data_IF_069486624878
#
_entry.id   IF_069486624878
#
_cell.length_a   1.000
_cell.length_b   1.000
_cell.length_c   1.000
_cell.angle_alpha   90.00
_cell.angle_beta   90.00
_cell.angle_gamma   90.00
#
_symmetry.space_group_name_H-M   'P 1'
#
loop_
_entity.id
_entity.type
_entity.pdbx_description
1 polymer ?
#
# COMPACT_ATOMS: atom_id res chain seq x y z
N UNK A 1 18.43 17.77 0.14
CA UNK A 1 16.89 16.77 0.41
C UNK A 1 16.23 18.23 1.52
N UNK A 2 15.24 18.48 1.33
CA UNK A 2 14.14 19.15 2.46
C UNK A 2 14.68 18.30 3.57
N UNK A 3 13.95 18.69 4.68
CA UNK A 3 14.12 18.06 6.14
C UNK A 3 12.61 17.54 6.35
N UNK A 4 12.56 16.09 6.33
CA UNK A 4 11.25 15.50 5.92
C UNK A 4 10.73 15.69 8.04
N UNK A 5 11.36 16.04 8.61
CA UNK A 5 11.03 16.13 10.37
C UNK A 5 9.80 17.11 10.25
N UNK A 6 8.69 16.70 11.04
CA UNK A 6 7.29 17.43 11.08
C UNK A 6 6.37 17.82 9.91
N UNK A 7 6.52 16.64 8.79
CA UNK A 7 6.31 16.38 7.35
C UNK A 7 4.89 15.96 7.48
N UNK A 8 3.63 15.87 7.01
CA UNK A 8 2.69 14.57 6.77
C UNK A 8 3.18 13.49 5.75
N UNK A 9 2.45 12.76 6.12
CA UNK A 9 2.38 11.66 4.90
C UNK A 9 1.48 11.39 4.53
N UNK A 10 0.85 11.95 2.99
CA UNK A 10 -0.21 11.84 2.42
C UNK A 10 -0.16 10.93 1.37
N UNK A 11 0.83 11.07 0.55
CA UNK A 11 0.85 10.44 -0.77
C UNK A 11 2.22 10.36 -1.15
N UNK A 12 2.70 9.35 -2.26
CA UNK A 12 3.83 9.17 -2.80
C UNK A 12 4.12 10.30 -3.64
N UNK A 13 3.57 10.89 -4.01
CA UNK A 13 3.46 11.89 -4.67
C UNK A 13 3.75 13.31 -4.44
N UNK A 14 4.31 13.38 -3.23
CA UNK A 14 4.53 14.80 -2.21
C UNK A 14 5.91 14.48 -2.47
N UNK A 15 6.33 13.62 -2.70
CA UNK A 15 8.06 13.02 -2.14
C UNK A 15 9.02 13.41 -3.67
N UNK A 16 10.15 13.67 -3.59
CA UNK A 16 11.22 13.35 -4.63
C UNK A 16 11.90 11.69 -4.41
N UNK A 17 12.51 11.51 -5.51
CA UNK A 17 12.84 9.86 -5.29
C UNK A 17 13.83 10.02 -4.48
N UNK A 18 14.54 10.51 -3.58
CA UNK A 18 15.62 10.95 -3.21
C UNK A 18 14.93 10.58 -2.11
N UNK A 19 13.81 11.25 -1.37
CA UNK A 19 13.41 11.43 -0.15
C UNK A 19 12.80 10.01 -0.30
N UNK A 20 12.04 9.59 -1.28
CA UNK A 20 11.31 8.18 -1.16
C UNK A 20 12.32 7.03 -0.75
N UNK A 21 14.03 7.06 -1.67
CA UNK A 21 14.76 6.33 -1.46
C UNK A 21 15.23 6.35 -0.20
N UNK A 22 15.18 7.66 0.21
CA UNK A 22 16.00 7.52 2.03
C UNK A 22 14.88 7.14 3.05
N UNK A 23 13.49 6.84 2.60
CA UNK A 23 12.54 6.34 3.64
C UNK A 23 12.76 4.87 3.61
N UNK A 24 12.81 3.94 2.12
CA UNK A 24 13.68 2.72 2.11
C UNK A 24 14.73 2.09 2.31
N UNK A 25 15.73 3.17 2.38
CA UNK A 25 17.41 2.39 3.30
C UNK A 25 16.84 2.81 4.90
N UNK A 26 16.32 4.04 5.07
CA UNK A 26 16.03 3.60 6.75
C UNK A 26 15.19 2.46 7.02
N UNK A 27 14.14 2.20 6.44
CA UNK A 27 13.33 0.92 6.46
C UNK A 27 13.86 -0.01 6.57
N UNK A 28 15.52 -0.31 5.71
CA UNK A 28 15.97 -1.24 5.61
C UNK A 28 16.81 -1.71 6.89
N UNK A 29 17.11 -0.22 7.28
CA UNK A 29 18.22 -0.12 8.39
C UNK A 29 17.70 -0.47 9.85
N UNK A 30 16.16 -0.06 9.93
CA UNK A 30 15.21 -0.13 10.92
C UNK A 30 15.48 -1.87 11.10
N UNK A 31 14.89 -2.46 9.79
CA UNK A 31 14.81 -3.87 10.09
C UNK A 31 15.82 -4.75 10.30
N UNK A 32 17.17 -4.51 9.96
CA UNK A 32 18.57 -4.80 10.19
C UNK A 32 18.83 -4.95 11.70
N UNK A 33 18.73 -3.73 12.16
CA UNK A 33 19.14 -3.29 13.83
C UNK A 33 17.79 -3.97 14.50
N UNK A 34 16.52 -4.10 13.78
CA UNK A 34 15.99 -4.70 15.10
C UNK A 34 16.08 -6.31 14.74
N UNK A 35 16.10 -7.15 13.80
CA UNK A 35 16.98 -8.33 13.80
C UNK A 35 18.06 -8.65 14.51
N UNK A 36 19.19 -7.95 14.77
CA UNK A 36 20.32 -8.10 15.54
C UNK A 36 20.26 -7.61 16.79
N UNK A 37 18.63 -6.74 17.43
CA UNK A 37 18.84 -6.40 18.67
C UNK A 37 19.60 -5.29 19.33
N UNK A 38 19.75 -4.41 17.87
CA UNK A 38 20.81 -2.74 18.10
C UNK A 38 19.47 -1.82 17.44
N UNK A 39 18.42 -2.18 17.71
CA UNK A 39 17.58 -0.75 17.16
C UNK A 39 17.87 0.23 18.23
N UNK A 40 18.15 1.55 17.58
CA UNK A 40 17.96 2.57 18.53
C UNK A 40 16.76 2.95 18.52
N UNK A 41 15.94 3.34 20.14
CA UNK A 41 15.09 4.35 20.33
C UNK A 41 14.85 5.26 20.21
N UNK A 42 14.57 6.50 18.91
CA UNK A 42 14.20 7.74 18.72
C UNK A 42 12.82 8.49 18.97
N UNK A 43 11.92 7.82 19.31
CA UNK A 43 10.67 8.00 19.31
C UNK A 43 10.24 8.04 20.48
N UNK A 44 11.52 8.12 21.97
CA UNK A 44 10.92 8.04 23.46
C UNK A 44 9.92 9.21 24.24
N UNK A 45 8.99 9.08 24.54
CA UNK A 45 7.90 9.93 25.26
C UNK A 45 6.92 10.20 24.36
N UNK A 46 6.84 10.14 22.72
CA UNK A 46 5.95 10.54 21.81
C UNK A 46 4.82 9.22 21.85
N UNK A 47 3.88 10.17 21.66
CA UNK A 47 2.67 9.78 21.85
C UNK A 47 1.72 10.43 20.07
N UNK A 48 1.08 8.90 19.65
CA UNK A 48 0.31 8.50 18.56
C UNK A 48 -1.26 8.38 18.33
N UNK A 49 -2.12 8.85 18.12
CA UNK A 49 -3.40 8.72 17.91
C UNK A 49 -3.62 7.88 16.26
N UNK A 50 -3.47 6.71 16.59
CA UNK A 50 -4.15 5.93 15.49
C UNK A 50 -5.88 6.01 15.03
N UNK A 51 -6.26 6.30 14.42
CA UNK A 51 -7.70 6.59 14.04
C UNK A 51 -8.29 6.03 12.79
N UNK A 52 -9.14 5.19 13.14
CA UNK A 52 -9.75 3.79 11.88
C UNK A 52 -11.21 3.88 11.61
N UNK A 53 -11.60 4.73 10.52
CA UNK A 53 -12.90 4.53 9.80
C UNK A 53 -13.19 2.88 9.62
N UNK A 54 -12.26 2.38 9.28
CA UNK A 54 -12.19 1.03 8.45
C UNK A 54 -11.32 -0.09 9.28
N UNK A 55 -11.59 -0.99 9.77
CA UNK A 55 -11.16 -2.16 10.47
C UNK A 55 -9.92 -2.69 9.38
N UNK A 56 -8.60 -3.20 10.04
CA UNK A 56 -7.34 -3.57 10.04
C UNK A 56 -6.35 -4.03 10.94
N UNK A 57 -5.97 -4.71 10.47
CA UNK A 57 -4.86 -6.42 11.37
C UNK A 57 -3.58 -5.29 11.02
N UNK A 58 -3.29 -5.28 10.09
CA UNK A 58 -1.86 -5.23 9.11
C UNK A 58 -1.21 -3.79 9.63
N UNK A 59 -2.08 -2.66 9.37
CA UNK A 59 -2.08 -1.84 9.72
C UNK A 59 -1.90 -0.94 10.89
N UNK A 60 -2.91 -1.19 11.58
CA UNK A 60 -2.87 -0.91 13.54
C UNK A 60 -1.29 -2.20 13.69
N UNK A 61 -1.64 -3.03 13.77
CA UNK A 61 -0.31 -3.75 14.02
C UNK A 61 1.18 -3.63 13.35
N UNK A 62 1.22 -2.93 12.41
CA UNK A 62 2.73 -1.92 12.23
C UNK A 62 3.02 -0.54 13.10
N UNK A 63 1.78 0.00 13.00
CA UNK A 63 2.19 0.97 13.32
C UNK A 63 2.07 1.14 15.12
N UNK A 64 1.27 0.12 16.10
CA UNK A 64 1.26 0.04 17.06
C UNK A 64 2.94 -1.19 17.47
N UNK A 65 3.47 -1.86 17.12
CA UNK A 65 4.94 -2.61 17.29
C UNK A 65 5.86 -1.59 16.42
N UNK A 66 5.52 -0.89 15.56
CA UNK A 66 6.55 0.09 15.15
C UNK A 66 6.99 1.40 16.12
N UNK A 67 5.95 1.82 16.71
CA UNK A 67 5.99 2.76 17.96
C UNK A 67 6.39 2.26 18.85
N UNK A 68 5.90 1.02 19.57
CA UNK A 68 6.67 0.07 20.95
C UNK A 68 8.03 0.59 20.63
N UNK A 69 8.39 -0.30 19.45
CA UNK A 69 9.94 -0.65 19.07
C UNK A 69 11.25 0.50 19.50
N UNK A 70 10.42 2.05 19.22
CA UNK A 70 11.26 3.10 19.22
C UNK A 70 10.84 3.98 20.23
N UNK A 71 9.78 3.10 21.30
CA UNK A 71 9.63 3.88 22.50
C UNK A 71 8.56 4.93 22.41
N UNK A 72 7.60 4.80 21.68
CA UNK A 72 6.47 5.93 21.20
C UNK A 72 5.22 5.09 22.17
N UNK A 73 4.27 5.54 22.26
CA UNK A 73 3.31 5.19 22.57
C UNK A 73 1.89 5.37 21.53
N UNK A 74 0.75 4.61 21.50
CA UNK A 74 0.00 4.72 20.74
C UNK A 74 -1.52 4.27 21.27
N UNK A 75 -2.38 5.29 20.86
CA UNK A 75 -3.87 5.60 21.22
C UNK A 75 -4.98 4.84 20.22
N UNK A 76 -5.41 3.78 19.85
CA UNK A 76 -6.29 3.35 19.20
C UNK A 76 -7.92 3.51 19.11
N UNK A 77 -8.19 4.62 17.80
CA UNK A 77 -9.22 4.64 17.66
C UNK A 77 -10.12 4.19 16.94
N UNK A 78 -10.99 3.24 16.98
CA UNK A 78 -11.90 2.44 15.93
C UNK A 78 -12.83 3.01 15.50
N UNK A 79 -13.35 2.12 14.83
CA UNK A 79 -14.75 2.66 14.23
C UNK A 79 -15.54 3.22 15.05
N UNK A 80 -15.90 2.58 16.41
CA UNK A 80 -16.83 2.17 16.84
C UNK A 80 -16.95 3.55 18.66
N UNK A 81 -15.53 3.98 18.67
CA UNK A 81 -14.46 4.54 19.62
C UNK A 81 -14.32 5.93 20.04
N UNK A 82 -14.76 6.64 18.87
CA UNK A 82 -14.46 7.89 18.84
C UNK A 82 -15.86 8.94 18.02
N UNK A 83 -16.36 9.85 18.72
CA UNK A 83 -17.06 10.91 18.23
C UNK A 83 -17.61 11.43 17.08
N UNK A 84 -16.06 11.19 16.32
CA UNK A 84 -15.54 11.63 14.71
C UNK A 84 -16.55 11.58 13.77
N UNK A 85 -17.25 12.66 13.70
CA UNK A 85 -18.07 12.46 12.17
C UNK A 85 -19.61 11.95 12.30
N UNK A 86 -19.97 12.09 13.72
CA UNK A 86 -21.05 11.99 14.41
C UNK A 86 -21.72 12.99 15.44
N UNK A 87 -20.76 13.35 16.16
CA UNK A 87 -21.18 14.50 17.21
C UNK A 87 -20.28 15.69 17.42
N UNK A 88 -18.88 15.12 16.37
CA UNK A 88 -17.63 15.92 16.62
C UNK A 88 -17.82 16.03 14.79
N UNK A 89 -16.79 17.60 14.52
CA UNK A 89 -16.75 17.67 13.31
C UNK A 89 -15.22 17.56 12.95
N UNK A 90 -14.49 16.57 11.99
CA UNK A 90 -13.30 16.30 11.50
C UNK A 90 -12.56 17.14 12.08
N UNK A 91 -12.73 19.15 11.58
CA UNK A 91 -11.73 19.93 12.06
C UNK A 91 -11.85 19.84 13.43
N UNK A 92 -12.83 19.62 14.31
CA UNK A 92 -12.62 19.73 15.63
C UNK A 92 -11.44 18.59 16.67
N UNK A 93 -12.60 17.97 15.95
CA UNK A 93 -11.15 16.01 16.22
C UNK A 93 -10.09 16.29 15.95
N UNK A 94 -9.69 16.88 14.86
CA UNK A 94 -8.38 17.52 14.31
C UNK A 94 -7.44 18.63 15.25
N UNK A 95 -7.87 19.17 15.59
CA UNK A 95 -7.39 20.62 16.73
C UNK A 95 -7.37 19.68 18.23
N UNK A 96 -8.58 18.77 18.59
CA UNK A 96 -8.06 18.44 19.74
C UNK A 96 -7.17 17.24 19.86
N UNK A 97 -6.98 16.29 18.80
CA UNK A 97 -5.85 15.15 18.99
C UNK A 97 -4.42 15.55 18.60
N UNK A 98 -4.44 17.45 17.79
CA UNK A 98 -3.49 18.11 18.10
C UNK A 98 -2.68 18.14 18.67
N UNK A 99 -4.07 19.04 19.86
CA UNK A 99 -3.06 19.37 21.37
C UNK A 99 -2.72 18.44 22.25
N UNK A 100 -3.03 17.10 22.11
CA UNK A 100 -2.59 15.78 22.81
C UNK A 100 -1.83 15.03 22.35
N UNK A 101 -1.58 14.64 21.24
CA UNK A 101 -0.88 13.58 20.45
C UNK A 101 0.42 14.29 19.71
N UNK A 102 1.53 13.91 19.23
CA UNK A 102 2.53 14.33 18.47
C UNK A 102 2.20 14.36 17.36
N UNK A 103 1.59 13.11 16.22
CA UNK A 103 1.10 12.67 15.35
C UNK A 103 -0.60 12.11 15.68
N UNK A 104 -0.63 11.91 14.23
CA UNK A 104 -2.08 11.32 13.85
C UNK A 104 -1.71 10.23 12.72
N UNK A 105 -2.45 9.13 12.76
CA UNK A 105 -2.74 8.03 11.69
C UNK A 105 -4.01 8.25 11.73
N UNK A 106 -4.29 8.19 9.87
CA UNK A 106 -5.74 8.17 9.60
C UNK A 106 -5.90 6.70 9.06
N UNK A 107 -6.55 6.11 8.98
CA UNK A 107 -7.30 5.14 7.76
C UNK A 107 -8.39 5.35 7.62
N UNK A 108 -8.79 5.70 6.60
CA UNK A 108 -10.79 5.91 6.28
C UNK A 108 -11.45 5.76 4.62
N UNK A 109 -11.71 6.15 4.31
CA UNK A 109 -12.38 6.43 3.28
C UNK A 109 -12.07 7.71 2.02
N UNK A 110 -11.79 9.17 2.89
CA UNK A 110 -11.85 10.44 1.67
C UNK A 110 -10.24 10.72 2.01
N UNK A 111 -9.60 10.92 1.12
CA UNK A 111 -8.79 11.68 0.92
C UNK A 111 -8.86 13.18 1.70
N UNK A 112 -10.03 14.07 1.60
CA UNK A 112 -9.73 14.82 1.40
C UNK A 112 -9.99 15.17 3.14
N UNK A 113 -10.16 13.73 4.02
CA UNK A 113 -9.98 13.48 5.50
C UNK A 113 -8.60 13.82 5.99
N UNK A 114 -7.58 12.87 5.24
CA UNK A 114 -5.91 13.21 5.26
C UNK A 114 -5.72 14.24 5.75
N UNK A 115 -6.21 15.32 4.55
CA UNK A 115 -6.09 16.72 4.23
C UNK A 115 -6.34 17.79 5.58
N UNK A 116 -7.69 17.55 5.37
CA UNK A 116 -8.66 18.13 7.05
C UNK A 116 -7.87 17.48 8.17
N UNK A 117 -7.17 16.63 8.31
CA UNK A 117 -6.51 16.39 9.46
C UNK A 117 -5.57 16.87 9.61
N UNK A 118 -4.40 16.88 8.61
CA UNK A 118 -3.40 17.47 8.36
C UNK A 118 -3.24 19.15 8.49
N UNK A 119 -4.18 19.68 7.94
CA UNK A 119 -4.13 21.15 8.07
C UNK A 119 -4.87 21.49 9.18
N UNK A 120 -5.76 21.07 9.53
CA UNK A 120 -5.93 21.70 11.21
C UNK A 120 -5.51 21.06 12.68
N UNK A 121 -5.00 20.08 12.98
CA UNK A 121 -4.22 18.96 13.96
C UNK A 121 -3.01 19.83 14.50
N UNK A 122 -1.98 20.62 13.71
CA UNK A 122 -0.82 21.34 13.86
C UNK A 122 0.20 20.21 14.46
N UNK A 123 -0.07 19.25 13.53
CA UNK A 123 0.99 17.82 14.10
C UNK A 123 0.88 17.48 12.68
N UNK A 124 2.35 16.43 12.44
CA UNK A 124 2.11 15.25 11.30
C UNK A 124 1.16 14.59 10.67
N UNK A 125 0.46 14.05 10.13
CA UNK A 125 -0.76 13.45 9.85
C UNK A 125 0.38 11.57 8.63
N UNK A 126 -0.35 10.73 9.15
CA UNK A 126 0.32 9.85 8.57
C UNK A 126 -0.75 9.13 7.65
N UNK A 127 -1.21 9.23 6.04
CA UNK A 127 -2.06 8.40 5.60
C UNK A 127 -1.87 6.58 5.77
N UNK A 128 -2.44 6.06 6.62
CA UNK A 128 -2.75 4.60 6.72
C UNK A 128 -3.30 3.56 5.53
N UNK A 129 -4.14 4.61 4.63
CA UNK A 129 -4.80 4.10 3.78
C UNK A 129 -6.31 4.81 3.88
N UNK A 130 -6.54 5.44 2.01
CA UNK A 130 -8.20 5.94 1.61
C UNK A 130 -8.08 4.90 0.08
N UNK A 131 -9.46 5.75 0.03
CA UNK A 131 -9.99 5.04 -1.18
C UNK A 131 -9.39 5.49 -2.42
N UNK A 132 -8.35 6.00 -2.26
CA UNK A 132 -7.89 6.98 -3.52
C UNK A 132 -5.70 6.39 -3.34
N UNK A 133 -6.08 6.42 -2.29
CA UNK A 133 -4.53 6.28 -1.96
C UNK A 133 -3.99 4.74 -0.62
N UNK A 134 -2.80 4.06 -0.71
CA UNK A 134 -2.13 3.73 0.48
C UNK A 134 -0.63 3.64 0.10
N UNK A 135 -0.09 4.81 0.44
CA UNK A 135 1.44 5.20 0.04
C UNK A 135 2.28 4.14 1.33
N UNK A 136 1.74 3.78 2.15
CA UNK A 136 2.34 3.02 3.21
C UNK A 136 2.87 1.89 2.73
N UNK A 137 1.64 1.12 1.96
CA UNK A 137 2.17 -0.32 1.30
C UNK A 137 2.87 -0.08 0.37
N UNK A 138 2.89 0.61 -0.70
CA UNK A 138 4.06 1.17 -1.63
C UNK A 138 5.35 1.32 -1.11
N UNK A 139 5.64 1.79 -0.04
CA UNK A 139 6.85 1.88 0.28
C UNK A 139 7.14 0.42 0.60
N UNK A 140 6.09 -0.52 1.09
CA UNK A 140 6.75 -1.90 1.83
C UNK A 140 7.17 -2.44 0.86
N UNK A 141 6.35 -2.80 -0.49
CA UNK A 141 6.36 -2.98 -1.80
C UNK A 141 7.58 -2.57 -2.13
N UNK A 142 8.30 -1.53 -2.36
CA UNK A 142 9.06 -1.60 -3.06
C UNK A 142 10.64 -1.69 -2.32
N UNK A 143 10.34 -2.31 -0.64
CA UNK A 143 11.38 -2.59 0.09
C UNK A 143 11.69 -4.42 -0.10
N UNK A 144 10.26 -5.07 -0.51
CA UNK A 144 10.31 -5.81 -0.71
C UNK A 144 10.92 -6.51 -2.00
N UNK A 145 10.67 -5.47 -3.23
CA UNK A 145 11.35 -5.37 -4.57
C UNK A 145 12.66 -5.50 -4.56
N UNK A 146 13.64 -4.48 -3.71
CA UNK A 146 14.97 -4.36 -3.20
C UNK A 146 15.52 -5.44 -2.82
N UNK A 147 14.74 -6.16 -1.52
CA UNK A 147 15.57 -7.65 -1.54
C UNK A 147 15.16 -8.94 -1.83
N UNK A 148 14.41 -8.88 -2.83
CA UNK A 148 14.03 -10.16 -3.57
C UNK A 148 14.53 -10.02 -5.59
N UNK A 149 14.92 -8.50 -5.58
CA UNK A 149 15.31 -8.37 -7.05
C UNK A 149 16.37 -7.68 -7.46
N UNK A 150 17.68 -7.95 -7.32
CA UNK A 150 18.44 -7.48 -8.39
C UNK A 150 18.84 -6.57 -9.48
N UNK A 151 17.92 -5.76 -9.19
CA UNK A 151 17.88 -4.64 -10.53
C UNK A 151 17.53 -3.23 -9.76
N UNK A 152 17.99 -1.76 -10.09
CA UNK A 152 17.30 -1.01 -9.39
C UNK A 152 16.28 -0.87 -9.61
N UNK A 153 15.80 0.11 -8.94
CA UNK A 153 13.39 0.60 -9.08
C UNK A 153 13.31 0.70 -10.46
N UNK A 154 14.29 1.51 -10.75
CA UNK A 154 14.01 2.25 -12.15
C UNK A 154 14.19 0.95 -13.53
N UNK A 155 14.84 -0.29 -12.75
CA UNK A 155 14.93 -1.39 -14.37
C UNK A 155 14.25 -2.15 -14.16
N UNK A 156 12.96 -2.12 -13.14
CA UNK A 156 11.81 -3.26 -12.68
C UNK A 156 10.42 -2.75 -13.71
N UNK A 157 10.11 -3.84 -14.46
CA UNK A 157 9.06 -4.00 -15.08
C UNK A 157 7.85 -4.21 -13.91
N UNK A 158 6.88 -3.53 -13.53
CA UNK A 158 5.70 -3.84 -13.28
C UNK A 158 4.45 -3.77 -13.65
N UNK A 159 3.60 -4.99 -13.49
CA UNK A 159 2.21 -4.76 -13.37
C UNK A 159 1.25 -4.81 -12.08
N UNK A 160 0.41 -3.85 -12.27
CA UNK A 160 -1.00 -4.65 -11.71
C UNK A 160 -1.87 -4.91 -12.24
N UNK A 161 -2.55 -6.00 -11.41
CA UNK A 161 -3.55 -6.97 -12.86
C UNK A 161 -4.86 -6.97 -12.18
N UNK A 162 -5.81 -6.64 -12.40
CA UNK A 162 -7.16 -6.02 -12.12
C UNK A 162 -8.09 -5.00 -12.31
N UNK A 163 -8.10 -4.49 -10.96
CA UNK A 163 -8.93 -2.52 -10.93
C UNK A 163 -8.28 -2.09 -10.90
N UNK A 164 -7.98 -1.00 -12.06
CA UNK A 164 -7.16 -0.05 -12.27
C UNK A 164 -7.58 1.19 -11.08
N UNK A 165 -8.74 1.25 -10.92
CA UNK A 165 -9.57 2.75 -10.11
C UNK A 165 -9.72 1.95 -8.71
N UNK A 166 -8.89 1.33 -8.18
CA UNK A 166 -8.65 1.07 -6.94
C UNK A 166 -7.41 1.32 -6.49
N UNK A 167 -7.78 2.02 -5.19
CA UNK A 167 -6.07 2.42 -4.10
C UNK A 167 -4.74 1.97 -4.50
N UNK A 168 -4.85 0.56 -4.67
CA UNK A 168 -3.81 0.04 -4.87
C UNK A 168 -3.30 -0.19 -5.69
N UNK A 169 -3.65 0.19 -7.18
CA UNK A 169 -3.49 0.50 -8.46
C UNK A 169 -2.83 1.95 -8.30
N UNK A 170 -3.48 2.71 -8.07
CA UNK A 170 -3.09 4.05 -7.46
C UNK A 170 -1.98 4.51 -6.73
N UNK A 171 -2.05 3.80 -6.00
CA UNK A 171 -0.64 3.56 -4.84
C UNK A 171 0.54 3.15 -5.43
N UNK A 172 0.58 2.01 -6.31
CA UNK A 172 1.57 1.46 -6.89
C UNK A 172 2.10 2.50 -8.44
N UNK A 173 0.98 2.80 -8.84
CA UNK A 173 1.63 3.62 -10.35
C UNK A 173 1.98 4.92 -10.17
N UNK A 174 1.80 5.86 -9.26
CA UNK A 174 2.22 7.07 -8.16
C UNK A 174 3.47 6.73 -7.48
N UNK A 175 4.09 5.60 -7.11
CA UNK A 175 5.17 5.30 -6.37
C UNK A 175 5.80 4.86 -7.62
N UNK A 176 5.46 4.21 -8.74
CA UNK A 176 6.16 3.57 -10.00
C UNK A 176 6.40 5.51 -11.10
N UNK A 177 5.69 5.81 -10.80
CA UNK A 177 5.60 7.65 -11.46
C UNK A 177 6.84 8.13 -11.09
N UNK A 178 7.10 8.02 -9.94
CA UNK A 178 7.73 8.70 -9.23
C UNK A 178 9.78 7.79 -8.92
N UNK A 179 10.00 6.84 -9.16
CA UNK A 179 10.78 6.01 -9.13
C UNK A 179 11.24 5.21 -10.99
N UNK A 180 10.76 6.32 -11.63
CA UNK A 180 11.17 5.75 -13.26
C UNK A 180 10.68 4.00 -13.57
N UNK A 181 10.26 3.95 -13.25
CA UNK A 181 9.74 2.65 -12.99
C UNK A 181 8.50 2.34 -14.33
N UNK A 182 8.53 1.22 -15.30
CA UNK A 182 7.97 0.35 -15.91
C UNK A 182 6.53 -0.17 -15.24
N UNK A 183 5.27 0.76 -15.28
CA UNK A 183 4.28 0.38 -14.75
C UNK A 183 3.16 -0.41 -16.02
N UNK A 184 2.71 -1.09 -15.52
CA UNK A 184 1.83 -1.82 -16.85
C UNK A 184 0.34 -1.88 -15.77
N UNK A 185 -0.87 -1.48 -15.96
CA UNK A 185 -2.12 -2.01 -15.60
C UNK A 185 -2.49 -2.81 -16.49
N UNK A 186 -2.60 -4.11 -16.57
CA UNK A 186 -3.38 -5.09 -16.75
C UNK A 186 -5.04 -5.54 -16.25
N UNK A 187 -5.84 -4.67 -17.11
CA UNK A 187 -7.28 -5.24 -16.89
C UNK A 187 -8.40 -4.77 -17.84
N UNK A 188 -9.57 -4.65 -17.72
CA UNK A 188 -10.77 -4.31 -18.38
C UNK A 188 -10.85 -2.62 -18.28
N UNK A 189 -10.95 -2.67 -19.65
CA UNK A 189 -10.74 -0.77 -20.39
C UNK A 189 -11.34 -0.30 -19.56
N UNK A 190 -12.88 -0.50 -19.27
CA UNK A 190 -14.09 0.08 -18.34
C UNK A 190 -13.13 0.45 -17.05
N UNK A 191 -12.35 -0.06 -16.27
CA UNK A 191 -11.80 0.23 -15.11
C UNK A 191 -10.18 0.44 -15.39
N UNK A 192 -10.05 1.75 -16.22
CA UNK A 192 -8.74 1.71 -16.43
C UNK A 192 -8.50 3.35 -15.62
N UNK A 193 -7.70 3.35 -15.17
CA UNK A 193 -7.89 4.69 -14.19
C UNK A 193 -7.79 6.13 -15.07
N UNK A 194 -9.14 7.22 -14.52
CA UNK A 194 -9.39 8.20 -15.28
C UNK A 194 -8.91 9.46 -13.55
N UNK A 195 -9.00 10.49 -14.00
CA UNK A 195 -9.02 11.93 -13.58
C UNK A 195 -7.83 12.51 -13.29
N UNK A 196 -7.93 13.63 -12.33
CA UNK A 196 -7.00 13.89 -11.85
C UNK A 196 -5.41 13.35 -11.54
N UNK A 197 -5.78 12.57 -10.39
CA UNK A 197 -4.43 11.87 -9.80
C UNK A 197 -4.16 10.79 -10.80
N UNK A 198 -4.62 10.38 -12.09
CA UNK A 198 -3.86 9.11 -13.39
C UNK A 198 -3.17 10.57 -13.83
N UNK A 199 -3.76 11.84 -14.33
CA UNK A 199 -3.04 12.98 -14.99
C UNK A 199 -1.77 13.20 -14.37
N UNK A 200 -1.94 13.76 -13.09
CA UNK A 200 -0.44 13.99 -12.22
C UNK A 200 0.18 13.02 -12.15
N UNK A 201 -0.11 11.79 -12.18
CA UNK A 201 0.98 10.22 -12.53
C UNK A 201 1.75 10.07 -13.95
N UNK A 202 0.78 10.65 -14.60
CA UNK A 202 1.24 10.29 -16.11
C UNK A 202 2.62 12.38 -16.07
N UNK A 203 2.13 12.78 -15.67
CA UNK A 203 3.15 14.13 -15.90
C UNK A 203 4.27 13.53 -15.38
N UNK A 204 4.55 13.15 -13.83
CA UNK A 204 5.82 13.03 -13.32
C UNK A 204 6.18 11.49 -13.78
N UNK A 205 5.77 10.91 -14.67
CA UNK A 205 6.01 9.90 -15.12
C UNK A 205 7.41 10.38 -16.24
N UNK A 206 6.57 11.29 -16.95
CA UNK A 206 7.32 11.90 -17.83
C UNK A 206 8.66 12.85 -17.64
N UNK A 207 8.71 13.04 -16.13
CA UNK A 207 9.68 14.27 -15.63
C UNK A 207 10.35 12.97 -15.09
N UNK A 208 10.46 12.00 -14.77
CA UNK A 208 11.24 10.64 -13.95
C UNK A 208 11.61 9.61 -15.25
N UNK A 209 11.37 9.70 -16.20
CA UNK A 209 11.24 8.57 -17.24
C UNK A 209 10.65 7.56 -17.15
N UNK A 210 9.39 7.43 -16.01
CA UNK A 210 8.97 6.26 -15.92
C UNK A 210 8.06 5.91 -17.52
N UNK A 211 7.31 4.53 -17.29
CA UNK A 211 6.04 4.75 -18.25
C UNK A 211 4.85 3.96 -17.83
N UNK A 212 4.05 4.33 -18.03
CA UNK A 212 2.49 3.79 -17.65
C UNK A 212 1.68 3.66 -18.74
N UNK A 213 1.35 2.43 -18.87
CA UNK A 213 0.16 1.55 -19.43
C UNK A 213 -0.86 1.05 -19.54
N UNK A 214 -1.82 0.49 -20.10
CA UNK A 214 -2.65 0.58 -20.01
C UNK A 214 -3.12 -0.82 -20.75
N UNK A 215 -3.45 -1.70 -20.44
CA UNK A 215 -4.07 -2.72 -21.75
C UNK A 215 -4.94 -3.76 -21.39
N UNK A 216 -5.88 -4.62 -21.69
CA UNK A 216 -6.71 -5.19 -21.47
C UNK A 216 -6.24 -6.67 -22.87
N UNK A 217 -4.88 -6.71 -23.10
CA UNK A 217 -4.52 -8.18 -23.51
C UNK A 217 -3.19 -8.20 -22.43
N UNK A 218 -3.88 -9.73 -21.88
CA UNK A 218 -2.90 -10.29 -21.19
C UNK A 218 -1.70 -10.39 -21.28
N UNK A 219 -1.77 -11.48 -22.40
CA UNK A 219 -0.38 -11.93 -22.84
C UNK A 219 0.73 -10.46 -23.38
N UNK A 220 0.33 -9.80 -23.92
CA UNK A 220 1.53 -8.67 -24.78
C UNK A 220 1.74 -7.53 -23.48
N UNK A 221 0.99 -7.57 -22.31
CA UNK A 221 0.64 -7.02 -21.21
C UNK A 221 1.50 -7.61 -19.95
N UNK A 222 1.89 -8.75 -19.78
CA UNK A 222 2.69 -9.77 -18.43
C UNK A 222 3.95 -9.77 -19.55
N UNK A 223 4.60 -9.72 -20.74
CA UNK A 223 5.83 -9.88 -21.41
C UNK A 223 6.44 -9.65 -20.65
N UNK A 224 7.70 -10.15 -20.28
CA UNK A 224 8.92 -9.72 -19.50
C UNK A 224 9.13 -8.98 -18.19
N UNK A 225 7.70 -9.42 -17.53
CA UNK A 225 7.45 -8.58 -16.06
C UNK A 225 8.76 -9.32 -15.14
N UNK A 226 8.96 -8.42 -14.47
CA UNK A 226 9.79 -8.97 -12.69
C UNK A 226 9.15 -9.22 -11.90
N UNK A 227 7.94 -7.96 -12.08
CA UNK A 227 6.56 -8.07 -11.03
C UNK A 227 5.36 -8.35 -11.72
N UNK A 228 4.81 -9.53 -10.94
CA UNK A 228 2.48 -9.14 -10.96
C UNK A 228 2.17 -8.82 -9.82
N UNK A 229 1.05 -7.97 -9.24
CA UNK A 229 0.65 -7.42 -8.53
C UNK A 229 -0.52 -7.48 -8.59
N UNK A 230 -1.72 -8.01 -7.74
CA UNK A 230 -2.96 -7.72 -7.43
C UNK A 230 -4.10 -7.50 -6.15
N UNK A 231 -4.53 -7.37 -6.58
CA UNK A 231 -5.60 -7.17 -5.48
C UNK A 231 -7.28 -7.93 -5.55
N UNK A 232 -8.14 -7.75 -3.97
CA UNK A 232 -9.28 -8.31 -4.38
C UNK A 232 -10.16 -7.98 -5.41
N UNK A 233 -11.00 -8.27 -5.80
CA UNK A 233 -11.89 -8.06 -7.00
C UNK A 233 -13.08 -7.38 -5.98
N UNK A 234 -13.46 -8.01 -5.11
CA UNK A 234 -15.00 -7.78 -4.13
C UNK A 234 -14.54 -7.59 -2.72
N UNK A 235 -15.02 -7.17 -2.03
CA UNK A 235 -15.03 -6.80 -0.65
C UNK A 235 -16.47 -6.94 0.00
N UNK A 236 -16.85 -7.14 1.25
CA UNK A 236 -17.73 -7.17 2.48
C UNK A 236 -18.43 -6.06 2.05
N UNK A 237 -18.67 -5.06 2.04
CA UNK A 237 -19.54 -4.30 1.46
C UNK A 237 -20.11 -4.52 0.34
N UNK A 238 -19.85 -5.42 -0.72
CA UNK A 238 -20.72 -5.31 -1.75
C UNK A 238 -21.44 -6.00 -1.75
N UNK A 239 -22.88 -5.64 -2.62
CA UNK A 239 -24.03 -6.57 -2.55
C UNK A 239 -23.41 -8.22 -4.04
N UNK A 240 -24.04 -8.84 -3.29
CA UNK A 240 -24.03 -9.97 -4.33
C UNK A 240 -24.09 -9.74 -6.08
N UNK A 241 -24.47 -8.88 -6.66
CA UNK A 241 -24.84 -8.37 -7.61
C UNK A 241 -24.01 -7.78 -8.00
N UNK A 242 -23.23 -7.10 -7.69
CA UNK A 242 -21.87 -6.23 -7.65
C UNK A 242 -20.90 -7.71 -7.93
N UNK A 243 -20.99 -8.48 -6.81
CA UNK A 243 -20.13 -10.00 -6.85
C UNK A 243 -20.06 -10.45 -8.24
N UNK A 244 -21.12 -10.78 -8.79
CA UNK A 244 -21.41 -11.32 -9.72
C UNK A 244 -20.74 -11.08 -11.05
N UNK A 245 -21.10 -9.24 -11.20
CA UNK A 245 -20.62 -8.01 -12.24
C UNK A 245 -19.16 -8.64 -12.33
N UNK A 246 -18.36 -8.23 -11.25
CA UNK A 246 -17.29 -7.89 -11.02
C UNK A 246 -16.15 -9.44 -11.47
N UNK A 247 -16.91 -10.71 -10.71
CA UNK A 247 -16.05 -11.90 -11.17
C UNK A 247 -16.11 -12.15 -12.43
N UNK A 248 -17.64 -12.04 -13.26
CA UNK A 248 -17.28 -11.91 -14.67
C UNK A 248 -16.32 -11.07 -15.75
N UNK A 249 -16.27 -9.89 -14.89
CA UNK A 249 -15.63 -9.28 -15.49
C UNK A 249 -14.03 -9.12 -15.32
N UNK A 250 -13.78 -9.49 -14.24
CA UNK A 250 -12.26 -9.83 -13.77
C UNK A 250 -11.92 -11.00 -14.33
N UNK A 251 -12.70 -12.44 -13.76
CA UNK A 251 -12.44 -13.79 -14.41
C UNK A 251 -10.78 -13.94 -15.59
N UNK A 252 -10.91 -13.10 -16.70
CA UNK A 252 -9.79 -13.42 -17.57
C UNK A 252 -8.44 -12.96 -16.56
N UNK A 253 -8.70 -12.27 -15.69
CA UNK A 253 -7.13 -11.52 -15.05
C UNK A 253 -7.33 -12.25 -14.11
N UNK A 254 -7.74 -13.41 -14.06
CA UNK A 254 -6.85 -14.24 -12.88
C UNK A 254 -5.57 -14.34 -12.65
N UNK A 255 -4.41 -13.74 -11.49
CA UNK A 255 -3.71 -14.46 -11.81
C UNK A 255 -3.17 -15.99 -11.20
N UNK A 256 -2.94 -16.58 -12.49
CA UNK A 256 -2.43 -18.27 -12.23
C UNK A 256 -1.44 -18.37 -12.72
N UNK A 257 -0.90 -19.89 -12.46
CA UNK A 257 0.04 -20.48 -13.38
C UNK A 257 0.16 -19.95 -14.92
N UNK A 258 -0.60 -20.01 -15.90
CA UNK A 258 -0.61 -19.65 -16.90
C UNK A 258 0.15 -18.16 -17.06
N UNK A 259 -0.70 -17.27 -16.46
CA UNK A 259 -0.34 -15.83 -16.21
C UNK A 259 1.39 -15.63 -16.04
N UNK A 260 1.84 -16.56 -14.93
CA UNK A 260 2.75 -16.42 -14.76
C UNK A 260 3.78 -16.82 -15.68
N UNK A 261 3.85 -17.76 -16.54
CA UNK A 261 4.37 -18.47 -17.63
C UNK A 261 4.47 -17.68 -18.98
N UNK A 262 3.46 -17.32 -19.16
CA UNK A 262 3.54 -15.90 -20.14
C UNK A 262 4.27 -14.38 -20.03
N UNK A 263 4.66 -14.46 -19.07
CA UNK A 263 5.66 -13.69 -18.73
C UNK A 263 6.79 -14.03 -19.10
N UNK A 264 7.77 -14.95 -19.56
CA UNK A 264 8.58 -15.60 -20.52
C UNK A 264 9.92 -15.61 -18.79
N UNK A 265 9.58 -15.36 -17.90
CA UNK A 265 10.42 -14.69 -16.93
C UNK A 265 10.00 -15.78 -15.73
N UNK A 266 11.03 -16.84 -15.66
CA UNK A 266 10.53 -18.28 -14.47
C UNK A 266 10.52 -17.08 -12.80
N UNK A 267 11.62 -15.80 -13.37
CA UNK A 267 11.95 -15.56 -11.89
C UNK A 267 11.07 -13.99 -11.47
N UNK A 268 9.72 -13.71 -11.98
CA UNK A 268 8.92 -13.50 -11.96
C UNK A 268 8.08 -13.38 -10.76
N UNK A 269 8.37 -12.40 -9.62
CA UNK A 269 7.98 -12.40 -8.48
C UNK A 269 6.07 -12.04 -8.66
N UNK A 270 5.58 -12.48 -7.84
CA UNK A 270 3.93 -12.07 -7.51
C UNK A 270 4.04 -11.61 -5.83
N UNK A 271 3.20 -10.61 -6.01
CA UNK A 271 3.31 -9.76 -4.70
C UNK A 271 1.39 -9.20 -4.70
N UNK A 272 1.06 -9.69 -3.25
CA UNK A 272 -0.71 -8.39 -2.39
C UNK A 272 -0.44 -8.24 -1.73
N UNK A 273 -1.10 -7.07 -1.54
CA UNK A 273 -1.30 -6.41 0.05
C UNK A 273 -1.78 -7.52 1.49
N UNK A 274 -2.77 -7.99 0.92
CA UNK A 274 -3.59 -8.79 2.06
C UNK A 274 -4.75 -8.17 2.20
N UNK A 275 -5.88 -8.75 2.73
CA UNK A 275 -6.12 -10.06 2.56
C UNK A 275 -6.25 -10.32 0.79
N UNK A 276 -6.20 -11.98 0.50
CA UNK A 276 -5.99 -12.60 -0.67
C UNK A 276 -7.21 -13.84 -0.39
N UNK A 277 -7.90 -14.14 -1.92
CA UNK A 277 -9.20 -14.36 -1.74
C UNK A 277 -8.34 -15.60 -2.48
N UNK A 278 -7.31 -17.09 -2.02
CA UNK A 278 -6.23 -17.16 -3.08
C UNK A 278 -7.20 -19.24 -2.85
N UNK A 279 -8.08 -19.06 -2.33
CA UNK A 279 -8.76 -20.45 -1.67
C UNK A 279 -10.13 -20.29 -0.81
N UNK A 280 -10.50 -21.93 -0.60
CA UNK A 280 -12.16 -21.65 0.28
C UNK A 280 -11.92 -21.40 1.94
N UNK A 281 -10.92 -21.04 2.64
CA UNK A 281 -10.64 -21.30 3.88
C UNK A 281 -11.25 -20.18 4.75
N UNK A 282 -11.68 -18.99 3.91
CA UNK A 282 -12.24 -17.94 4.21
C UNK A 282 -13.59 -17.77 3.76
N UNK A 283 -14.64 -17.16 4.44
CA UNK A 283 -16.05 -17.24 4.72
C UNK A 283 -15.99 -16.63 3.10
N UNK A 284 -15.93 -15.59 2.67
CA UNK A 284 -16.02 -15.02 1.17
C UNK A 284 -15.23 -16.05 -0.06
N UNK A 285 -14.42 -16.49 0.04
CA UNK A 285 -13.84 -17.61 -0.91
C UNK A 285 -14.99 -19.08 -0.62
N UNK A 286 -15.06 -19.36 0.39
CA UNK A 286 -16.52 -20.53 0.30
C UNK A 286 -17.72 -19.97 -0.38
N UNK A 287 -18.36 -18.70 -0.12
CA UNK A 287 -19.34 -18.32 -0.76
C UNK A 287 -18.99 -17.72 -2.52
N UNK A 288 -18.13 -17.87 -2.86
CA UNK A 288 -17.69 -17.44 -4.35
C UNK A 288 -17.54 -18.65 -4.70
N UNK A 289 -17.01 -19.65 -4.25
CA UNK A 289 -16.93 -21.29 -4.81
C UNK A 289 -18.39 -22.31 -4.61
N UNK A 290 -19.17 -21.62 -4.08
CA UNK A 290 -20.72 -22.30 -4.05
C UNK A 290 -21.05 -21.71 -5.02
N UNK A 291 -21.14 -20.45 -5.22
CA UNK A 291 -21.90 -19.79 -6.00
C UNK A 291 -21.29 -19.45 -7.59
N UNK A 292 -20.10 -19.52 -7.46
CA UNK A 292 -19.47 -19.56 -9.08
C UNK A 292 -18.60 -20.62 -9.39
N UNK A 293 -18.18 -21.40 -8.65
CA UNK A 293 -17.25 -22.48 -8.71
C UNK A 293 -15.94 -21.90 -9.21
N UNK A 294 -15.58 -21.23 -8.71
CA UNK A 294 -14.35 -20.76 -8.82
C UNK A 294 -13.59 -21.09 -7.03
N UNK A 295 -12.29 -21.84 -7.03
CA UNK A 295 -11.38 -22.05 -6.21
C UNK A 295 -10.01 -20.86 -6.33
N UNK A 296 -10.62 -19.78 -5.43
CA UNK A 296 -9.63 -18.98 -5.56
C UNK A 296 -10.23 -17.67 -6.83
N UNK A 297 -10.05 -16.50 -6.14
CA UNK A 297 -10.66 -15.52 -7.08
C UNK A 297 -10.01 -14.36 -7.98
N UNK A 298 -8.65 -13.19 -7.29
CA UNK A 298 -8.13 -12.77 -7.24
C UNK A 298 -6.61 -13.47 -8.12
N UNK A 299 -6.33 -14.45 -7.25
CA UNK A 299 -5.42 -15.15 -7.46
C UNK A 299 -5.18 -16.79 -7.69
N UNK A 300 -4.57 -17.76 -7.98
CA UNK A 300 -4.98 -18.82 -7.59
C UNK A 300 -4.20 -19.52 -6.71
N UNK A 301 -3.88 -20.77 -5.82
CA UNK A 301 -3.61 -21.14 -4.73
C UNK A 301 -2.17 -21.53 -4.70
N UNK A 302 -1.91 -22.11 -6.15
CA UNK A 302 -0.07 -22.68 -6.40
C UNK A 302 0.36 -21.32 -6.64
N UNK A 303 -0.27 -19.95 -7.21
CA UNK A 303 0.93 -19.02 -7.25
C UNK A 303 0.69 -18.54 -6.04
N UNK A 304 -0.22 -17.66 -5.00
CA UNK A 304 0.05 -17.45 -4.29
C UNK A 304 1.02 -18.19 -3.05
N UNK A 305 0.84 -19.51 -2.97
CA UNK A 305 1.70 -20.03 -1.70
C UNK A 305 2.81 -20.52 -2.37
N UNK A 306 2.99 -19.94 -4.28
CA UNK A 306 4.06 -20.82 -4.71
C UNK A 306 5.54 -20.01 -4.19
N UNK A 307 6.81 -20.29 -4.61
CA UNK A 307 8.41 -20.03 -4.49
C UNK A 307 8.50 -18.60 -4.72
N UNK A 308 7.75 -17.72 -5.70
CA UNK A 308 8.09 -16.62 -6.10
C UNK A 308 7.09 -15.50 -5.41
N UNK A 309 6.19 -16.32 -4.54
CA UNK A 309 5.24 -15.24 -3.78
C UNK A 309 6.04 -14.54 -2.46
N UNK A 310 5.80 -13.03 -2.89
CA UNK A 310 6.35 -12.32 -1.62
C UNK A 310 5.29 -11.47 -0.91
N UNK A 311 3.70 -12.12 -0.55
CA UNK A 311 2.92 -11.55 -0.05
C UNK A 311 3.22 -11.21 1.34
N UNK A 312 3.93 -12.32 2.07
CA UNK A 312 4.19 -12.36 3.37
C UNK A 312 5.49 -11.49 3.92
N UNK A 313 5.90 -11.65 2.87
CA UNK A 313 7.61 -11.00 3.17
C UNK A 313 6.81 -8.89 2.80
N UNK A 314 6.39 -8.83 2.06
CA UNK A 314 5.42 -7.49 2.29
C UNK A 314 5.04 -7.46 3.26
N UNK A 315 3.79 -8.15 3.52
CA UNK A 315 3.56 -7.73 4.55
C UNK A 315 3.81 -7.49 5.67
N UNK A 316 5.09 -8.06 6.45
CA UNK A 316 6.18 -8.19 7.32
C UNK A 316 7.04 -6.45 7.02
N UNK A 317 7.15 -6.02 5.81
CA UNK A 317 8.09 -5.00 5.39
C UNK A 317 6.83 -3.97 5.54
N UNK A 318 5.95 -3.98 5.78
CA UNK A 318 4.92 -3.17 6.21
C UNK A 318 5.11 -2.13 8.00
N UNK A 319 5.98 -3.07 9.01
CA UNK A 319 6.32 -3.05 9.85
C UNK A 319 7.33 -2.33 9.94
N UNK A 320 8.83 -2.21 9.08
CA UNK A 320 9.59 -1.57 8.91
C UNK A 320 9.16 0.01 8.12
N UNK A 321 8.73 -0.10 7.09
CA UNK A 321 8.43 1.20 6.33
C UNK A 321 7.64 2.38 7.15
N UNK A 322 6.70 1.63 7.78
CA UNK A 322 5.65 2.24 9.00
C UNK A 322 6.80 2.97 9.44
N UNK A 323 7.11 2.35 10.23
CA UNK A 323 8.57 2.80 11.33
C UNK A 323 9.31 3.88 10.76
N UNK A 324 9.56 3.86 9.70
CA UNK A 324 10.69 4.67 8.96
C UNK A 324 10.03 5.77 8.77
N UNK A 325 8.77 5.96 8.38
CA UNK A 325 7.80 6.83 8.51
C UNK A 325 7.66 8.18 9.46
N UNK A 326 7.57 7.03 10.46
CA UNK A 326 7.27 7.47 11.91
C UNK A 326 8.74 8.11 12.16
N UNK A 327 9.80 7.38 12.21
CA UNK A 327 11.32 7.76 12.59
C UNK A 327 11.44 9.14 11.82
N UNK A 328 11.54 8.99 10.66
CA UNK A 328 12.06 10.35 9.64
C UNK A 328 10.96 11.45 9.43
N UNK A 329 9.91 11.13 10.69
CA UNK A 329 9.26 12.77 10.77
C UNK A 329 9.65 13.10 11.95
N UNK A 330 10.42 12.50 13.05
CA UNK A 330 10.51 13.27 14.50
C UNK A 330 12.00 13.16 14.82
N UNK A 331 12.99 12.46 14.00
CA UNK A 331 14.42 12.26 14.07
C UNK A 331 15.45 12.02 13.00
N UNK A 332 16.77 12.20 13.13
CA UNK A 332 18.15 11.56 12.51
C UNK A 332 18.18 10.25 12.71
N UNK A 333 17.61 9.31 12.41
CA UNK A 333 18.36 7.72 12.46
C UNK A 333 19.47 7.46 11.93
N UNK A 334 20.66 7.33 12.65
CA UNK A 334 21.89 6.86 11.53
C UNK A 334 22.10 5.92 10.55
N UNK A 335 22.05 6.31 9.65
CA UNK A 335 22.16 4.88 8.52
C UNK A 335 23.32 4.42 8.07
N UNK A 336 24.71 4.58 8.95
CA UNK A 336 25.56 3.96 8.72
C UNK A 336 26.06 3.36 10.07
#
# INVERSE_FOLDING_TARGET
>A
MKSLQHTSFKTMLQYTPEEIKYFLDLAAKLKADKKAGKEIKTLVGKNFALIFEKDSTRTRCAFEVGAADQGAHTTYLGPTGSQMNKKESLKDTARVLGSMYDAIEFRGFDQADVDTLADYSSVPVWNGLTDMDHPTQTLANFLTLQENIDKPLNKISYAYVGHGQSNMCNALMSGAAKMGMDFRLIGPKQYWPAGPFYEECLKVAKETGATITCTDDVAEGVKGLDVIYTGVWVTMGDTYDMWEERINTFKPFQVNAEMMALTGNPNTKFCHCLPAFHNTETQVGKDIFERFGMNGIEVTEDVFEGPNSLAFQEAENRLHTIKAVMVATFSDYPLK
#
